data_IF_678898886761
#
_entry.id   IF_678898886761
#
_cell.length_a   1.000
_cell.length_b   1.000
_cell.length_c   1.000
_cell.angle_alpha   90.00
_cell.angle_beta   90.00
_cell.angle_gamma   90.00
#
_symmetry.space_group_name_H-M   'P 1'
#
loop_
_entity.id
_entity.type
_entity.pdbx_description
1 polymer ?
#
# COMPACT_ATOMS: atom_id res chain seq x y z
N UNK A 1 -26.01 -0.97 -2.27
CA UNK A 1 -25.88 -2.36 -2.78
C UNK A 1 -26.09 -2.21 -4.44
N UNK A 2 -24.76 -1.78 -4.72
CA UNK A 2 -23.70 -2.39 -6.31
C UNK A 2 -22.85 -2.26 -6.04
N UNK A 3 -22.20 -3.56 -5.96
CA UNK A 3 -20.77 -3.56 -6.34
C UNK A 3 -20.18 -3.66 -7.16
N UNK A 4 -20.19 -2.30 -8.18
CA UNK A 4 -19.92 -2.47 -9.14
C UNK A 4 -18.70 -3.26 -9.98
N UNK A 5 -18.57 -4.37 -10.49
CA UNK A 5 -18.16 -4.83 -11.78
C UNK A 5 -16.81 -4.04 -12.43
N UNK A 6 -16.04 -3.96 -11.57
CA UNK A 6 -14.41 -3.44 -11.65
C UNK A 6 -14.15 -3.95 -13.25
N UNK A 7 -14.90 -4.69 -14.17
CA UNK A 7 -13.78 -4.64 -15.36
C UNK A 7 -13.09 -3.44 -15.42
N UNK A 8 -11.64 -3.55 -15.55
CA UNK A 8 -10.41 -2.95 -15.79
C UNK A 8 -10.85 -3.15 -16.98
N UNK A 9 -10.80 -2.56 -18.11
CA UNK A 9 -10.71 -2.08 -19.57
C UNK A 9 -9.61 -1.35 -19.54
N UNK A 10 -8.84 -1.50 -19.94
CA UNK A 10 -7.34 -0.79 -20.23
C UNK A 10 -7.85 -0.39 -21.59
N UNK A 11 -8.67 0.97 -21.70
CA UNK A 11 -9.27 1.66 -22.61
C UNK A 11 -7.23 2.06 -22.88
N UNK A 12 -6.95 1.13 -24.43
CA UNK A 12 -5.90 1.94 -24.60
C UNK A 12 -5.98 3.36 -25.56
N UNK A 13 -5.31 4.33 -24.86
CA UNK A 13 -5.35 5.69 -25.48
C UNK A 13 -3.51 5.27 -26.02
N UNK A 14 -3.67 6.08 -27.44
CA UNK A 14 -2.54 5.93 -28.17
C UNK A 14 -1.80 7.53 -27.86
N UNK A 15 -1.19 7.89 -26.54
CA UNK A 15 -0.30 8.76 -26.49
C UNK A 15 0.76 8.52 -26.45
N UNK A 16 1.47 9.41 -28.10
CA UNK A 16 2.78 9.57 -28.01
C UNK A 16 3.66 10.85 -27.57
N UNK A 17 3.74 10.47 -25.90
CA UNK A 17 4.99 11.10 -25.64
C UNK A 17 6.46 11.34 -26.01
N UNK A 18 7.11 11.89 -26.41
CA UNK A 18 8.12 12.21 -26.74
C UNK A 18 8.66 12.84 -25.26
N UNK A 19 9.92 11.98 -25.33
CA UNK A 19 10.77 12.16 -24.22
C UNK A 19 12.11 13.08 -24.58
N UNK A 20 12.14 14.16 -24.80
CA UNK A 20 13.54 14.61 -25.19
C UNK A 20 14.92 14.73 -24.02
N UNK A 21 15.47 13.51 -24.22
CA UNK A 21 16.79 13.40 -24.18
C UNK A 21 17.85 14.40 -24.72
N UNK A 22 18.39 15.17 -24.74
CA UNK A 22 19.61 16.19 -25.24
C UNK A 22 20.86 15.34 -25.84
N UNK A 23 20.29 15.27 -27.77
CA UNK A 23 21.02 14.50 -28.29
C UNK A 23 20.79 13.05 -29.40
N UNK A 24 19.94 13.81 -29.96
CA UNK A 24 19.41 13.38 -31.42
C UNK A 24 18.01 13.07 -31.23
N UNK A 25 17.05 13.89 -32.10
CA UNK A 25 15.73 13.69 -32.33
C UNK A 25 15.13 12.25 -32.86
N UNK A 26 15.24 11.42 -31.81
CA UNK A 26 14.47 10.21 -32.19
C UNK A 26 13.23 9.84 -31.35
N UNK A 27 12.44 9.94 -32.27
CA UNK A 27 11.06 9.76 -31.11
C UNK A 27 10.70 8.51 -30.90
N UNK A 28 10.68 8.19 -29.53
CA UNK A 28 10.62 7.07 -28.57
C UNK A 28 9.02 6.85 -28.86
N UNK A 29 8.71 5.59 -29.44
CA UNK A 29 6.94 5.04 -29.23
C UNK A 29 7.56 4.49 -28.30
N UNK A 30 5.95 4.48 -27.64
CA UNK A 30 6.22 3.55 -26.51
C UNK A 30 5.31 2.41 -27.26
N UNK A 31 5.39 1.51 -27.03
CA UNK A 31 4.30 0.13 -27.53
C UNK A 31 4.48 -0.73 -26.34
N UNK A 32 2.77 -0.95 -26.22
CA UNK A 32 1.86 -2.02 -24.92
C UNK A 32 1.71 -3.32 -26.62
N UNK A 33 2.25 -4.31 -25.26
CA UNK A 33 2.05 -5.47 -26.04
C UNK A 33 1.41 -6.27 -25.07
N UNK A 34 0.19 -7.02 -25.33
CA UNK A 34 -0.09 -7.85 -24.18
C UNK A 34 0.56 -9.57 -24.36
N UNK A 35 1.33 -9.82 -23.25
CA UNK A 35 2.37 -10.72 -23.31
C UNK A 35 1.30 -12.07 -22.68
N UNK A 36 0.94 -11.86 -22.20
CA UNK A 36 -0.47 -13.29 -21.40
C UNK A 36 -1.50 -12.66 -21.46
N UNK A 37 -2.92 -13.61 -21.80
CA UNK A 37 -4.04 -13.34 -22.02
C UNK A 37 -4.79 -13.58 -20.67
N UNK A 38 -4.32 -14.49 -20.27
CA UNK A 38 -5.05 -14.89 -18.48
C UNK A 38 -3.78 -14.49 -17.39
N UNK A 39 -3.64 -13.83 -16.55
CA UNK A 39 -2.70 -13.58 -15.17
C UNK A 39 -3.23 -14.62 -13.78
N UNK A 40 -4.17 -15.21 -14.10
CA UNK A 40 -5.18 -15.94 -13.39
C UNK A 40 -5.64 -15.53 -12.14
N UNK A 41 -5.11 -14.12 -11.61
CA UNK A 41 -5.39 -13.49 -10.60
C UNK A 41 -5.65 -11.33 -10.88
N UNK A 42 -5.97 -10.97 -10.26
CA UNK A 42 -5.89 -9.25 -10.39
C UNK A 42 -4.50 -9.11 -9.98
N UNK A 43 -4.03 -8.23 -10.63
CA UNK A 43 -2.63 -7.42 -9.96
C UNK A 43 -3.01 -6.61 -9.07
N UNK A 44 -3.15 -6.47 -7.54
CA UNK A 44 -3.08 -5.85 -6.43
C UNK A 44 -2.10 -5.72 -6.54
N UNK A 45 -1.08 -6.71 -6.20
CA UNK A 45 0.41 -6.68 -5.26
C UNK A 45 1.10 -7.30 -7.14
N UNK A 46 2.16 -6.85 -7.23
CA UNK A 46 2.98 -7.37 -8.39
C UNK A 46 4.07 -6.81 -8.03
N UNK A 47 5.37 -8.13 -8.23
CA UNK A 47 6.55 -8.08 -8.04
C UNK A 47 7.60 -9.16 -8.74
N UNK A 48 8.78 -9.00 -8.28
CA UNK A 48 9.75 -9.98 -8.84
C UNK A 48 9.76 -11.18 -7.54
N UNK A 49 9.61 -12.23 -8.02
CA UNK A 49 9.97 -13.74 -7.08
C UNK A 49 11.82 -14.36 -7.25
N UNK A 50 11.99 -13.81 -8.74
CA UNK A 50 13.46 -13.99 -8.85
C UNK A 50 13.58 -13.15 -10.09
N UNK A 51 15.18 -13.68 -10.97
CA UNK A 51 15.28 -12.72 -12.09
C UNK A 51 14.49 -12.96 -13.03
N UNK A 52 13.96 -14.46 -13.18
CA UNK A 52 12.67 -14.85 -14.35
C UNK A 52 11.47 -14.95 -14.27
N UNK A 53 11.01 -14.73 -13.10
CA UNK A 53 9.77 -14.85 -12.52
C UNK A 53 9.56 -13.56 -12.15
N UNK A 54 7.77 -12.91 -12.52
CA UNK A 54 7.23 -12.26 -11.23
C UNK A 54 5.88 -13.32 -10.80
N UNK A 55 5.62 -12.12 -9.59
CA UNK A 55 4.25 -12.96 -8.94
C UNK A 55 3.38 -12.08 -9.10
N UNK A 56 2.01 -12.41 -9.15
CA UNK A 56 0.93 -11.12 -8.60
C UNK A 56 0.27 -12.44 -7.25
N UNK A 57 -0.46 -10.91 -6.96
CA UNK A 57 -1.00 -11.66 -5.20
C UNK A 57 -2.27 -10.63 -5.30
N UNK A 58 -3.22 -11.59 -5.22
CA UNK A 58 -4.54 -10.33 -5.35
C UNK A 58 -5.92 -10.59 -4.08
N UNK A 59 -6.60 -10.29 -4.23
CA UNK A 59 -7.74 -10.59 -3.57
C UNK A 59 -8.92 -12.18 -3.89
N UNK A 60 -9.23 -12.62 -2.92
CA UNK A 60 -10.42 -14.11 -3.02
C UNK A 60 -11.38 -13.93 -3.94
N UNK A 61 -11.69 -12.84 -4.12
CA UNK A 61 -13.39 -12.80 -4.60
C UNK A 61 -13.56 -13.27 -6.31
N UNK A 62 -14.67 -14.38 -6.48
CA UNK A 62 -15.23 -14.31 -7.53
C UNK A 62 -14.05 -14.99 -8.97
N UNK A 63 -13.15 -15.82 -8.38
CA UNK A 63 -11.91 -16.25 -9.49
C UNK A 63 -12.21 -17.85 -9.56
N UNK A 64 -13.00 -18.02 -10.95
CA UNK A 64 -13.09 -19.02 -11.04
C UNK A 64 -12.27 -20.37 -11.64
N UNK A 65 -11.01 -19.77 -11.70
CA UNK A 65 -9.95 -20.65 -11.73
C UNK A 65 -9.47 -21.58 -10.33
N UNK A 66 -8.91 -22.45 -10.36
CA UNK A 66 -8.10 -23.09 -9.35
C UNK A 66 -6.88 -23.08 -9.77
N UNK A 67 -5.59 -23.62 -8.50
CA UNK A 67 -4.58 -23.59 -8.48
C UNK A 67 -4.44 -25.61 -8.58
N UNK A 68 -3.52 -25.76 -8.63
CA UNK A 68 -3.39 -27.70 -8.82
C UNK A 68 -3.99 -28.02 -7.40
N UNK A 69 -3.98 -27.41 -6.05
CA UNK A 69 -4.53 -28.24 -5.19
C UNK A 69 -6.07 -28.03 -5.19
N UNK A 70 -7.11 -27.59 -6.21
CA UNK A 70 -8.12 -27.05 -6.57
C UNK A 70 -8.85 -26.17 -5.62
N UNK A 71 -8.03 -24.97 -5.10
CA UNK A 71 -8.28 -23.54 -4.18
C UNK A 71 -8.62 -22.45 -5.36
N UNK A 72 -9.41 -21.69 -5.47
CA UNK A 72 -9.12 -20.56 -5.82
C UNK A 72 -8.03 -19.97 -5.79
N UNK A 73 -7.80 -19.37 -7.31
CA UNK A 73 -6.51 -19.07 -7.77
C UNK A 73 -6.00 -17.52 -7.13
N UNK A 74 -5.55 -17.05 -6.11
CA UNK A 74 -6.14 -15.53 -5.99
C UNK A 74 -4.40 -14.97 -5.42
N UNK A 75 -2.96 -15.96 -6.22
CA UNK A 75 -1.76 -15.88 -6.50
C UNK A 75 -1.74 -16.52 -7.88
N UNK A 76 -0.59 -16.19 -8.69
CA UNK A 76 0.11 -16.68 -9.76
C UNK A 76 1.36 -15.88 -9.89
N UNK A 77 2.06 -16.92 -10.58
CA UNK A 77 3.88 -16.56 -11.38
C UNK A 77 3.68 -16.66 -12.94
N UNK A 78 4.55 -15.70 -12.93
CA UNK A 78 4.21 -15.19 -14.71
C UNK A 78 5.83 -15.52 -14.92
N UNK A 79 6.34 -16.36 -15.74
CA UNK A 79 7.52 -17.18 -16.23
C UNK A 79 8.09 -15.85 -17.29
N UNK A 80 8.99 -14.85 -17.52
CA UNK A 80 9.05 -13.69 -18.19
C UNK A 80 9.82 -14.27 -19.32
N UNK A 81 10.66 -15.44 -19.39
CA UNK A 81 10.90 -16.18 -20.75
C UNK A 81 10.03 -16.20 -21.64
N UNK A 82 9.02 -16.70 -21.18
CA UNK A 82 7.69 -17.47 -21.98
C UNK A 82 6.19 -16.90 -22.13
N UNK A 83 6.42 -16.40 -20.69
CA UNK A 83 5.01 -15.11 -20.35
C UNK A 83 3.67 -16.38 -19.82
N UNK A 84 4.51 -17.81 -19.39
CA UNK A 84 3.58 -18.40 -19.46
C UNK A 84 3.34 -18.50 -17.67
N UNK A 85 2.10 -19.05 -17.36
CA UNK A 85 1.13 -18.29 -16.09
C UNK A 85 0.47 -19.97 -15.58
N UNK A 86 1.39 -19.54 -14.09
CA UNK A 86 1.02 -20.86 -13.11
C UNK A 86 0.11 -20.00 -12.14
N UNK A 87 -1.17 -20.69 -11.21
CA UNK A 87 -1.90 -20.49 -9.75
C UNK A 87 -0.51 -21.16 -9.20
N UNK A 88 -0.33 -20.14 -7.50
CA UNK A 88 0.01 -21.06 -6.53
C UNK A 88 -0.90 -21.16 -5.32
N UNK A 89 -1.08 -21.48 -4.20
CA UNK A 89 -1.78 -21.85 -3.14
C UNK A 89 -1.74 -20.41 -1.92
N UNK A 90 -2.71 -19.59 -2.18
CA UNK A 90 -2.65 -18.91 -0.61
C UNK A 90 -3.73 -19.27 -0.02
N UNK A 91 -3.43 -18.95 1.24
CA UNK A 91 -4.90 -19.50 2.25
C UNK A 91 -5.27 -18.06 2.99
N UNK A 92 -4.55 -17.55 3.18
CA UNK A 92 -4.99 -16.34 4.14
C UNK A 92 -5.57 -15.10 3.10
N UNK A 93 -6.33 -14.15 3.19
CA UNK A 93 -6.99 -13.29 2.38
C UNK A 93 -5.86 -12.10 2.69
N UNK A 94 -5.41 -12.01 1.38
CA UNK A 94 -4.14 -10.88 1.27
C UNK A 94 -4.78 -9.22 0.71
N UNK A 95 -6.19 -9.31 0.67
CA UNK A 95 -6.90 -8.02 -0.08
C UNK A 95 -6.77 -6.50 1.14
N UNK A 96 -5.78 -5.82 -0.09
CA UNK A 96 -5.42 -4.50 0.56
C UNK A 96 -4.13 -4.78 1.56
N UNK A 97 -3.47 -5.97 1.32
CA UNK A 97 -2.49 -5.78 2.66
C UNK A 97 -1.04 -5.03 1.76
N UNK A 98 -0.31 -4.87 2.35
CA UNK A 98 1.24 -4.06 1.96
C UNK A 98 2.41 -5.11 1.98
N UNK A 99 3.25 -4.72 0.80
CA UNK A 99 4.14 -5.73 0.82
C UNK A 99 5.56 -4.84 0.33
N UNK A 100 6.76 -5.60 1.19
CA UNK A 100 8.16 -4.92 0.42
C UNK A 100 9.33 -6.04 0.06
N UNK A 101 10.30 -6.04 0.06
CA UNK A 101 11.36 -6.70 -0.43
C UNK A 101 12.44 -6.62 0.65
N UNK A 102 13.00 -7.70 0.91
CA UNK A 102 13.96 -7.81 2.46
C UNK A 102 15.63 -7.97 1.54
N UNK A 103 16.05 -7.62 2.52
CA UNK A 103 17.61 -7.47 1.77
C UNK A 103 18.37 -8.72 0.99
N UNK A 104 17.53 -9.87 1.48
CA UNK A 104 17.83 -11.32 1.19
C UNK A 104 16.91 -11.66 -0.41
N UNK A 105 16.53 -10.87 -0.44
CA UNK A 105 15.39 -10.95 -1.62
C UNK A 105 13.96 -11.39 -1.05
N UNK A 106 14.21 -11.93 -0.30
CA UNK A 106 12.69 -12.28 0.17
C UNK A 106 11.54 -11.34 -0.59
N UNK A 107 10.67 -11.48 -0.46
CA UNK A 107 9.07 -10.87 -0.47
C UNK A 107 8.27 -10.69 1.05
N UNK A 108 8.23 -9.83 1.19
CA UNK A 108 7.06 -9.97 2.25
C UNK A 108 5.28 -9.11 2.39
N UNK A 109 4.64 -9.55 2.79
CA UNK A 109 3.21 -9.68 2.45
C UNK A 109 2.67 -9.16 3.99
N UNK A 110 2.39 -7.99 4.42
CA UNK A 110 1.54 -7.99 5.79
C UNK A 110 0.19 -7.36 5.91
N UNK A 111 -0.92 -8.08 6.27
CA UNK A 111 -1.97 -7.63 6.93
C UNK A 111 -3.02 -8.00 5.63
N UNK A 112 -4.41 -7.46 5.12
CA UNK A 112 -4.92 -8.20 4.36
C UNK A 112 -6.63 -7.53 4.67
N UNK A 113 -7.69 -8.10 4.39
CA UNK A 113 -8.90 -8.72 5.05
C UNK A 113 -9.08 -9.75 5.79
N UNK A 114 -10.28 -9.81 6.32
CA UNK A 114 -10.68 -10.63 7.20
C UNK A 114 -11.22 -11.56 6.38
N UNK A 115 -11.83 -12.78 6.44
CA UNK A 115 -12.13 -13.90 5.73
C UNK A 115 -13.84 -13.54 5.07
N UNK A 116 -14.01 -13.58 3.79
CA UNK A 116 -15.25 -13.23 3.37
C UNK A 116 -16.08 -13.92 2.33
N UNK A 117 -17.16 -13.77 2.17
CA UNK A 117 -17.67 -14.84 0.69
C UNK A 117 -18.23 -13.75 -0.22
N UNK A 118 -19.21 -14.38 -1.19
CA UNK A 118 -19.75 -13.25 -1.88
C UNK A 118 -19.97 -11.97 -2.25
N UNK A 119 -19.23 -11.00 -2.83
CA UNK A 119 -19.32 -9.71 -2.87
C UNK A 119 -18.65 -8.73 -1.51
N UNK A 120 -17.64 -9.91 -1.07
CA UNK A 120 -17.16 -8.83 -0.11
C UNK A 120 -17.27 -9.15 1.56
N UNK A 121 -18.62 -9.90 1.74
CA UNK A 121 -19.30 -9.66 2.52
C UNK A 121 -18.91 -10.94 3.51
N UNK A 122 -18.22 -10.10 4.75
CA UNK A 122 -18.29 -11.40 6.18
C UNK A 122 -19.31 -12.76 6.17
N UNK A 123 -19.17 -14.18 6.13
CA UNK A 123 -19.91 -14.79 6.77
C UNK A 123 -20.26 -14.69 7.96
N UNK A 124 -21.68 -15.03 8.31
CA UNK A 124 -21.99 -15.45 9.77
C UNK A 124 -22.16 -16.33 9.92
N UNK A 125 -21.69 -16.39 11.49
CA UNK A 125 -22.16 -17.69 12.19
C UNK A 125 -23.58 -18.32 12.93
N UNK A 126 -23.73 -19.52 13.33
CA UNK A 126 -25.01 -19.87 13.51
C UNK A 126 -25.33 -19.32 14.40
N UNK A 127 -24.80 -18.52 15.22
CA UNK A 127 -25.50 -17.17 16.64
C UNK A 127 -25.59 -16.14 15.80
N UNK A 128 -25.25 -15.57 14.63
CA UNK A 128 -25.31 -14.50 14.02
C UNK A 128 -24.40 -13.74 14.03
N UNK A 129 -23.40 -14.30 15.54
CA UNK A 129 -21.91 -13.17 14.96
C UNK A 129 -21.27 -13.40 13.81
N UNK A 130 -20.43 -12.27 13.28
CA UNK A 130 -19.80 -12.29 12.34
C UNK A 130 -18.32 -13.31 12.32
N UNK A 131 -18.25 -14.39 10.82
CA UNK A 131 -16.91 -15.17 11.28
C UNK A 131 -16.00 -13.99 10.23
N UNK A 132 -14.79 -13.57 11.00
CA UNK A 132 -14.19 -13.02 10.74
C UNK A 132 -12.88 -13.41 10.28
N UNK A 133 -12.25 -15.01 11.48
CA UNK A 133 -11.74 -15.28 10.77
C UNK A 133 -11.74 -17.13 10.12
N UNK A 134 -12.59 -17.33 9.41
CA UNK A 134 -12.97 -17.89 8.12
C UNK A 134 -12.52 -19.53 8.82
N UNK A 135 -12.42 -20.93 8.28
CA UNK A 135 -12.25 -20.57 7.08
C UNK A 135 -14.18 -19.91 6.08
N UNK A 136 -14.10 -19.04 5.34
CA UNK A 136 -15.58 -18.41 4.30
C UNK A 136 -15.82 -19.09 3.70
N UNK A 137 -16.66 -19.91 3.88
CA UNK A 137 -17.23 -20.30 2.14
C UNK A 137 -18.05 -18.83 0.77
N UNK A 138 -17.81 -19.35 -0.47
CA UNK A 138 -17.05 -20.62 -1.14
C UNK A 138 -15.76 -20.70 -1.04
N UNK A 139 -15.30 -19.62 -0.85
CA UNK A 139 -13.68 -19.25 -0.76
C UNK A 139 -12.40 -20.10 0.10
N UNK A 140 -13.23 -20.83 1.01
CA UNK A 140 -12.13 -21.33 2.41
C UNK A 140 -11.01 -20.33 2.14
N UNK A 141 -10.92 -18.75 2.60
CA UNK A 141 -10.09 -18.38 2.91
C UNK A 141 -10.37 -18.19 4.46
N UNK A 142 -8.86 -18.15 5.40
CA UNK A 142 -8.93 -17.62 6.46
C UNK A 142 -8.31 -15.90 6.17
N UNK A 143 -9.12 -15.30 7.46
CA UNK A 143 -8.76 -13.77 8.23
C UNK A 143 -6.95 -13.46 7.56
N UNK A 144 -6.92 -12.57 6.80
CA UNK A 144 -5.15 -12.19 6.75
C UNK A 144 -5.20 -11.01 7.39
N UNK A 145 -5.57 -9.96 7.75
CA UNK A 145 -5.49 -8.58 8.28
C UNK A 145 -3.85 -8.87 9.31
N UNK A 146 -3.89 -10.20 9.75
CA UNK A 146 -2.26 -10.31 10.99
C UNK A 146 -1.65 -11.13 10.12
N UNK A 147 -1.80 -11.77 9.27
CA UNK A 147 -0.83 -12.60 8.77
C UNK A 147 0.32 -11.81 8.35
N UNK A 148 1.42 -12.22 8.17
CA UNK A 148 2.69 -11.50 7.95
C UNK A 148 3.34 -13.29 6.84
N UNK A 149 2.72 -12.55 5.30
CA UNK A 149 3.21 -13.93 4.36
C UNK A 149 4.53 -13.55 3.80
N UNK A 150 5.36 -14.54 3.68
CA UNK A 150 6.55 -14.61 3.06
C UNK A 150 7.03 -15.59 1.93
N UNK A 151 7.32 -15.04 0.42
CA UNK A 151 8.26 -15.86 -0.65
C UNK A 151 9.40 -15.68 -0.49
N UNK A 152 9.99 -16.74 -0.05
CA UNK A 152 11.78 -16.89 -0.28
C UNK A 152 12.18 -16.83 -1.80
N UNK A 153 13.07 -16.46 -2.22
CA UNK A 153 13.76 -16.35 -3.65
C UNK A 153 14.41 -17.86 -3.92
N UNK A 154 13.71 -17.92 -5.31
CA UNK A 154 14.18 -19.35 -5.41
C UNK A 154 14.50 -19.45 -6.98
N UNK A 155 16.16 -19.64 -7.69
CA UNK A 155 16.45 -20.05 -9.05
C UNK A 155 15.05 -21.01 -9.48
N UNK A 156 14.76 -21.76 -9.08
CA UNK A 156 14.11 -22.65 -9.70
C UNK A 156 12.40 -22.35 -9.52
N UNK A 157 11.94 -21.57 -10.18
CA UNK A 157 10.77 -21.29 -10.03
C UNK A 157 9.40 -22.20 -9.55
N UNK A 158 9.67 -23.51 -9.73
CA UNK A 158 8.70 -24.67 -9.44
C UNK A 158 8.58 -24.66 -7.95
N UNK A 159 9.90 -24.19 -7.29
CA UNK A 159 9.39 -24.25 -6.17
C UNK A 159 9.35 -23.09 -5.27
N UNK A 160 8.84 -21.97 -5.97
CA UNK A 160 8.21 -20.50 -5.43
C UNK A 160 6.68 -20.81 -5.11
N UNK A 161 6.94 -20.45 -3.44
CA UNK A 161 5.27 -20.65 -3.34
C UNK A 161 5.62 -19.30 -2.09
N UNK A 162 4.18 -19.01 -1.34
CA UNK A 162 3.87 -18.47 -0.25
C UNK A 162 3.61 -19.00 0.67
N UNK A 163 4.76 -18.77 1.99
CA UNK A 163 4.98 -19.40 3.22
C UNK A 163 3.30 -18.45 4.13
N UNK A 164 2.56 -18.82 3.98
CA UNK A 164 1.18 -18.46 4.28
C UNK A 164 -0.05 -19.42 5.45
N UNK A 165 0.86 -18.77 6.77
CA UNK A 165 0.12 -19.78 7.00
C UNK A 165 -0.62 -18.69 8.56
N UNK A 166 -2.11 -19.23 9.09
CA UNK A 166 -2.63 -18.41 9.71
C UNK A 166 -2.52 -18.46 10.97
N UNK A 167 -2.23 -19.85 11.35
CA UNK A 167 -1.76 -20.31 12.82
C UNK A 167 -0.32 -19.76 12.97
N UNK A 168 0.52 -18.97 12.45
CA UNK A 168 1.83 -18.91 12.65
C UNK A 168 2.30 -18.25 13.87
N UNK A 169 3.14 -18.60 14.68
CA UNK A 169 3.32 -17.47 15.84
C UNK A 169 4.03 -16.22 15.69
N UNK A 170 4.04 -15.63 14.57
CA UNK A 170 4.83 -15.03 14.02
C UNK A 170 3.87 -13.90 13.27
N UNK A 171 2.37 -13.50 13.76
CA UNK A 171 1.67 -12.69 13.38
C UNK A 171 1.74 -11.71 13.88
N UNK A 172 1.31 -10.37 13.08
CA UNK A 172 1.10 -9.37 13.68
C UNK A 172 0.17 -9.16 15.43
N UNK A 173 0.29 -8.27 16.43
CA UNK A 173 -0.27 -7.97 17.58
C UNK A 173 -1.55 -7.38 16.65
N UNK A 174 -2.03 -6.99 16.17
CA UNK A 174 -3.20 -6.05 15.79
C UNK A 174 -3.59 -6.32 14.24
N UNK A 175 -5.10 -6.40 13.57
CA UNK A 175 -5.29 -6.13 12.92
C UNK A 175 -5.11 -5.50 11.72
N UNK A 176 -4.31 -5.60 10.81
CA UNK A 176 -3.74 -3.68 9.70
C UNK A 176 -5.05 -4.35 8.02
N UNK A 177 -5.74 -3.81 7.78
CA UNK A 177 -6.46 -3.56 6.58
C UNK A 177 -6.04 -2.59 6.31
N UNK A 178 -5.36 -2.11 4.56
CA UNK A 178 -4.34 -0.71 4.15
C UNK A 178 -3.04 -0.44 5.03
N UNK A 179 -2.16 -1.08 5.32
CA UNK A 179 -1.13 -0.71 6.29
C UNK A 179 -0.31 -0.03 5.44
N UNK A 180 0.81 0.40 6.12
CA UNK A 180 1.77 1.30 5.33
C UNK A 180 3.06 -0.18 5.97
N UNK A 181 4.32 -0.50 5.05
CA UNK A 181 4.87 -1.24 5.06
C UNK A 181 6.35 -1.01 5.06
N UNK A 182 7.65 -0.96 6.02
CA UNK A 182 8.88 -0.60 5.54
C UNK A 182 9.44 -1.10 5.69
N UNK A 183 10.99 -1.50 5.13
CA UNK A 183 12.30 -2.19 5.56
C UNK A 183 13.09 -1.93 6.38
N UNK A 184 13.56 -2.11 7.10
CA UNK A 184 14.90 -1.60 7.60
C UNK A 184 16.48 -2.38 8.11
N UNK A 185 17.03 -1.29 8.07
CA UNK A 185 18.57 -1.64 7.47
C UNK A 185 18.86 -3.15 8.08
N UNK A 186 18.44 -3.66 9.41
CA UNK A 186 19.05 -4.68 9.92
C UNK A 186 17.97 -6.24 9.23
N UNK A 187 17.56 -5.98 8.22
CA UNK A 187 16.14 -7.29 7.73
C UNK A 187 15.06 -7.12 8.53
N UNK A 188 14.89 -6.43 9.50
CA UNK A 188 13.17 -6.55 9.73
C UNK A 188 12.58 -5.54 8.67
N UNK A 189 11.05 -5.56 8.55
CA UNK A 189 10.12 -4.13 8.45
C UNK A 189 9.35 -3.78 9.50
N UNK A 190 8.79 -2.53 9.75
CA UNK A 190 7.62 -2.04 10.12
C UNK A 190 6.93 -2.00 9.38
N UNK A 191 5.45 -2.61 10.34
CA UNK A 191 4.14 -1.99 9.66
C UNK A 191 3.53 -1.25 10.50
N UNK A 192 2.55 0.02 9.48
CA UNK A 192 2.50 1.51 10.42
C UNK A 192 0.46 1.56 9.75
N UNK A 193 -0.10 1.87 10.79
CA UNK A 193 -1.13 1.95 10.26
C UNK A 193 -2.25 0.98 9.65
N UNK A 194 -3.41 1.52 8.91
CA UNK A 194 -4.31 0.79 8.62
C UNK A 194 -5.52 0.55 9.30
N UNK A 195 -6.08 -0.78 9.04
CA UNK A 195 -7.68 -0.64 9.93
C UNK A 195 -7.91 -1.77 10.85
N UNK A 196 -8.52 -2.01 11.63
CA UNK A 196 -8.68 -3.17 12.29
C UNK A 196 -9.99 -3.63 11.46
N UNK A 197 -10.65 -3.31 10.51
CA UNK A 197 -12.27 -3.79 10.18
C UNK A 197 -12.48 -3.13 8.59
N UNK A 198 -13.24 -3.35 8.01
CA UNK A 198 -13.34 -2.89 6.57
C UNK A 198 -14.64 -1.36 7.19
N UNK A 199 -14.20 -0.85 6.17
CA UNK A 199 -14.61 1.05 6.63
C UNK A 199 -14.27 1.76 5.08
N UNK A 200 -14.57 2.59 4.81
CA UNK A 200 -14.72 3.20 3.02
C UNK A 200 -13.15 4.09 3.16
N UNK A 201 -13.37 4.63 4.29
CA UNK A 201 -11.98 5.82 4.71
C UNK A 201 -12.22 5.71 6.79
N UNK A 202 -11.60 5.41 7.28
CA UNK A 202 -11.47 5.17 8.63
C UNK A 202 -10.76 6.21 9.82
N UNK A 203 -11.47 6.91 10.28
CA UNK A 203 -10.95 8.10 10.95
C UNK A 203 -10.19 7.55 12.47
N UNK A 204 -9.38 8.19 12.66
CA UNK A 204 -8.80 7.78 14.13
C UNK A 204 -9.26 8.60 14.81
N UNK A 205 -8.96 8.59 16.55
CA UNK A 205 -9.34 8.87 17.55
C UNK A 205 -8.14 10.55 17.38
N UNK A 206 -8.49 11.68 18.61
CA UNK A 206 -9.58 12.24 18.34
C UNK A 206 -10.42 12.66 17.68
N UNK A 207 -11.44 11.95 17.47
CA UNK A 207 -12.51 12.18 16.32
C UNK A 207 -13.29 13.47 16.65
N UNK A 208 -12.93 14.37 16.17
CA UNK A 208 -13.61 15.75 16.80
C UNK A 208 -15.17 16.35 15.98
N UNK A 209 -15.55 15.20 15.17
CA UNK A 209 -17.02 15.09 14.35
C UNK A 209 -17.61 14.93 15.06
N UNK A 210 -18.86 16.07 15.56
CA UNK A 210 -20.04 15.76 16.83
C UNK A 210 -21.02 14.48 16.21
N UNK A 211 -20.57 13.95 15.08
CA UNK A 211 -21.56 13.16 13.85
C UNK A 211 -21.08 11.64 14.67
N UNK A 212 -19.63 11.50 14.95
CA UNK A 212 -19.38 10.24 15.24
C UNK A 212 -18.80 10.12 16.89
N UNK A 213 -18.49 11.57 17.49
CA UNK A 213 -18.14 11.47 19.13
C UNK A 213 -19.40 10.93 19.70
N UNK A 214 -20.62 11.19 19.14
CA UNK A 214 -21.82 10.41 19.96
C UNK A 214 -22.50 9.04 19.36
N UNK A 215 -21.71 8.24 18.86
CA UNK A 215 -22.11 7.23 18.27
C UNK A 215 -22.61 6.21 18.79
N UNK A 216 -23.72 5.78 19.20
CA UNK A 216 -23.94 4.26 20.60
C UNK A 216 -23.59 2.76 20.03
N UNK A 217 -22.96 2.83 19.15
CA UNK A 217 -22.54 1.62 18.27
C UNK A 217 -20.82 1.55 19.44
N UNK A 218 -20.45 2.49 19.88
CA UNK A 218 -19.00 2.85 20.24
C UNK A 218 -19.89 4.14 21.66
N UNK A 219 -19.54 3.17 22.72
CA UNK A 219 -20.09 3.75 24.26
C UNK A 219 -18.53 4.70 23.94
N UNK A 220 -17.35 4.40 24.05
CA UNK A 220 -16.04 5.17 24.38
C UNK A 220 -16.09 6.07 23.01
N UNK A 221 -17.09 6.80 22.69
CA UNK A 221 -16.58 8.03 21.73
C UNK A 221 -15.01 8.49 21.74
N UNK A 222 -14.37 9.01 21.01
CA UNK A 222 -12.97 9.66 21.08
C UNK A 222 -12.23 8.40 21.10
N UNK A 223 -12.24 7.27 21.18
CA UNK A 223 -11.15 6.39 21.48
C UNK A 223 -11.23 5.70 19.69
N UNK A 224 -10.27 5.09 19.24
CA UNK A 224 -9.33 5.14 17.94
C UNK A 224 -10.47 3.93 17.09
N UNK A 225 -11.26 3.21 17.75
CA UNK A 225 -11.42 1.58 16.77
C UNK A 225 -12.96 2.50 16.23
N UNK A 226 -13.43 3.62 16.57
CA UNK A 226 -13.95 4.40 15.13
C UNK A 226 -14.01 4.31 14.01
N UNK A 227 -14.79 4.04 13.24
CA UNK A 227 -14.32 3.61 11.96
C UNK A 227 -13.19 2.77 11.92
N UNK A 228 -12.72 1.69 12.71
CA UNK A 228 -11.70 0.62 12.61
C UNK A 228 -9.96 1.15 11.97
N UNK A 229 -10.44 2.25 12.41
CA UNK A 229 -8.80 2.84 12.31
C UNK A 229 -7.34 2.13 13.63
N UNK A 230 -6.54 1.76 12.76
CA UNK A 230 -5.39 1.52 13.65
C UNK A 230 -4.00 2.47 13.78
N UNK A 231 -4.02 3.59 14.12
CA UNK A 231 -2.71 4.13 14.42
C UNK A 231 -1.72 3.74 15.35
N UNK A 232 -1.34 2.75 14.82
CA UNK A 232 -0.26 2.22 16.29
C UNK A 232 0.53 1.47 14.98
N UNK A 233 1.60 0.98 15.43
CA UNK A 233 2.84 0.56 14.63
C UNK A 233 3.66 -0.70 15.20
N UNK A 234 3.85 -1.90 14.87
CA UNK A 234 5.10 -3.25 15.09
C UNK A 234 5.68 -3.49 14.17
N UNK A 235 6.93 -4.26 14.22
CA UNK A 235 7.71 -4.62 13.47
C UNK A 235 7.45 -6.21 13.35
N UNK A 236 8.26 -6.58 12.48
CA UNK A 236 8.65 -8.11 12.37
C UNK A 236 10.03 -8.03 11.78
N UNK A 237 10.69 -9.28 12.09
CA UNK A 237 10.31 -10.20 13.44
C UNK A 237 10.16 -9.45 14.63
N UNK A 238 9.59 -9.63 15.64
CA UNK A 238 9.60 -8.84 17.28
C UNK A 238 10.75 -8.93 17.67
N UNK A 239 11.76 -9.61 17.51
CA UNK A 239 13.20 -9.85 18.54
C UNK A 239 13.89 -8.85 18.40
N UNK A 240 14.35 -8.37 19.59
CA UNK A 240 15.26 -7.10 19.98
C UNK A 240 14.26 -5.65 19.23
N UNK A 241 13.10 -5.65 19.36
CA UNK A 241 12.45 -4.52 18.53
C UNK A 241 11.39 -3.76 19.65
N UNK A 242 11.02 -2.72 19.66
CA UNK A 242 10.43 -2.30 20.23
C UNK A 242 8.72 -2.32 20.23
N UNK A 243 7.95 -3.08 21.56
CA UNK A 243 6.80 -3.34 21.61
C UNK A 243 5.80 -2.10 20.65
N UNK A 244 4.37 -3.02 20.04
CA UNK A 244 3.38 -2.42 19.57
C UNK A 244 2.89 -0.98 20.04
N UNK A 245 3.10 -0.10 19.47
CA UNK A 245 2.59 1.70 20.13
C UNK A 245 1.96 2.18 19.55
N UNK A 246 1.48 2.90 19.67
CA UNK A 246 0.32 4.51 19.13
C UNK A 246 1.38 5.06 18.32
N UNK A 247 1.41 5.52 17.02
CA UNK A 247 1.65 5.86 16.37
C UNK A 247 1.27 7.72 15.93
N UNK A 248 2.41 8.60 16.39
CA UNK A 248 1.30 10.21 17.07
C UNK A 248 1.25 10.65 15.83
N UNK A 249 2.12 9.91 14.34
CA UNK A 249 1.80 10.54 13.15
C UNK A 249 0.34 10.40 12.68
N UNK A 250 0.12 9.16 12.44
CA UNK A 250 -0.89 8.45 12.54
C UNK A 250 -2.28 9.09 13.01
N UNK A 251 -2.17 9.60 14.24
CA UNK A 251 -3.22 9.95 14.70
C UNK A 251 -3.67 11.37 14.20
N UNK A 252 -2.74 12.10 14.04
CA UNK A 252 -2.66 13.41 13.52
C UNK A 252 -3.24 13.42 11.93
N UNK A 253 -2.77 12.81 11.74
CA UNK A 253 -3.44 12.50 10.31
C UNK A 253 -4.24 11.48 9.58
N UNK A 254 -5.18 11.38 10.65
CA UNK A 254 -6.79 10.29 10.26
C UNK A 254 -7.42 11.19 9.45
N UNK A 255 -7.89 9.77 8.95
CA UNK A 255 -8.97 10.20 7.73
C UNK A 255 -8.53 9.75 6.39
N UNK A 256 -7.24 10.46 6.37
CA UNK A 256 -6.19 10.15 5.16
C UNK A 256 -4.89 10.12 4.80
N UNK A 257 -5.07 8.35 5.80
CA UNK A 257 -3.90 7.73 6.13
C UNK A 257 -3.68 6.12 5.94
N UNK A 258 -4.41 6.42 4.95
CA UNK A 258 -4.10 4.64 4.48
C UNK A 258 -3.36 4.27 3.67
N UNK A 259 -2.10 3.27 3.68
CA UNK A 259 -1.45 3.36 2.70
C UNK A 259 -0.01 4.66 2.62
N UNK A 260 -0.15 5.03 4.22
CA UNK A 260 0.66 6.35 4.10
C UNK A 260 2.21 5.47 3.83
N UNK A 261 2.64 6.97 2.65
CA UNK A 261 3.83 6.35 2.02
C UNK A 261 5.00 6.96 2.81
N UNK A 262 6.05 5.84 2.94
CA UNK A 262 7.47 5.31 3.90
C UNK A 262 8.20 5.19 3.32
N UNK A 263 9.47 6.18 3.29
CA UNK A 263 11.04 5.26 2.92
C UNK A 263 11.80 5.28 4.15
N UNK A 264 12.72 4.84 3.71
CA UNK A 264 13.27 4.75 4.64
C UNK A 264 15.10 5.42 4.36
N UNK A 265 15.29 6.25 5.50
CA UNK A 265 16.35 7.36 5.33
C UNK A 265 17.49 6.74 5.37
N UNK A 266 19.02 7.52 4.80
CA UNK A 266 20.43 7.08 5.30
C UNK A 266 20.62 6.80 6.52
N UNK A 267 19.82 8.00 7.44
CA UNK A 267 20.12 8.19 8.78
C UNK A 267 19.48 7.14 9.80
N UNK A 268 18.80 5.92 8.46
CA UNK A 268 18.25 4.82 9.69
C UNK A 268 16.70 5.23 9.91
N UNK A 269 16.55 6.34 9.70
CA UNK A 269 15.00 7.30 10.19
C UNK A 269 14.31 6.66 9.15
N UNK A 270 12.65 7.11 9.41
CA UNK A 270 11.77 6.95 7.94
C UNK A 270 10.98 8.11 8.13
N UNK A 271 11.06 8.32 6.90
CA UNK A 271 10.28 9.39 6.10
C UNK A 271 9.16 9.05 5.88
N UNK A 272 7.82 9.79 6.39
CA UNK A 272 6.73 9.74 6.16
C UNK A 272 5.87 10.67 5.61
N UNK A 273 4.35 10.25 4.75
CA UNK A 273 3.76 11.31 4.22
C UNK A 273 2.18 10.56 3.94
N UNK A 274 1.46 11.75 4.96
CA UNK A 274 0.00 11.09 4.79
C UNK A 274 -0.83 12.25 5.04
N UNK A 275 -2.00 12.02 4.63
CA UNK A 275 -2.69 13.13 4.35
C UNK A 275 -2.37 14.51 3.30
N UNK A 276 -1.67 15.46 4.29
CA UNK A 276 -1.09 16.66 3.15
C UNK A 276 0.48 16.78 4.16
N UNK A 277 0.44 16.03 5.49
CA UNK A 277 1.30 16.37 6.44
C UNK A 277 2.62 15.64 6.17
N UNK A 278 3.56 15.71 5.95
CA UNK A 278 5.06 14.86 6.59
C UNK A 278 5.81 14.98 7.28
N UNK A 279 6.55 14.26 8.11
CA UNK A 279 7.29 14.14 8.72
C UNK A 279 8.22 13.07 8.44
N UNK A 280 9.52 13.25 9.69
CA UNK A 280 10.66 12.30 9.56
C UNK A 280 10.28 11.59 11.56
N UNK A 281 10.05 10.32 11.35
CA UNK A 281 10.20 9.45 12.30
C UNK A 281 11.60 8.58 12.84
N UNK A 282 11.99 9.44 13.91
CA UNK A 282 12.90 8.37 14.22
C UNK A 282 12.29 7.55 15.22
N UNK A 283 12.39 6.55 14.62
CA UNK A 283 11.58 4.72 15.12
C UNK A 283 12.44 4.25 16.89
N UNK A 284 14.06 4.44 16.58
CA UNK A 284 14.26 4.18 17.85
C UNK A 284 14.54 5.38 19.13
N UNK A 285 14.15 6.32 18.69
CA UNK A 285 13.06 7.33 20.35
C UNK A 285 12.42 7.24 20.27
N UNK A 286 10.87 7.14 18.99
CA UNK A 286 10.18 7.45 18.66
C UNK A 286 9.89 8.99 18.97
N UNK A 287 10.61 9.41 18.79
CA UNK A 287 10.43 11.12 18.01
C UNK A 287 9.79 11.53 16.56
N UNK A 288 9.60 12.48 16.26
CA UNK A 288 8.87 13.00 15.21
C UNK A 288 9.51 14.31 15.02
N UNK A 289 9.98 14.83 13.53
CA UNK A 289 10.78 16.31 13.18
C UNK A 289 9.44 15.87 11.73
N UNK A 290 9.14 17.34 11.88
CA UNK A 290 7.64 17.38 11.04
C UNK A 290 8.49 18.33 9.80
N UNK A 291 8.11 17.98 8.83
CA UNK A 291 8.52 18.66 7.55
C UNK A 291 6.99 19.90 7.05
N UNK A 292 7.53 20.70 6.23
CA UNK A 292 6.35 21.22 5.41
C UNK A 292 5.28 20.19 5.22
N UNK A 293 4.44 20.83 5.18
CA UNK A 293 3.18 19.61 4.23
C UNK A 293 3.34 19.87 2.53
N UNK A 294 2.31 19.15 1.89
CA UNK A 294 2.34 18.90 0.54
C UNK A 294 1.88 20.36 0.05
N UNK A 295 2.66 20.80 -1.14
CA UNK A 295 2.36 22.10 -1.72
C UNK A 295 0.61 21.88 -2.23
N UNK A 296 -0.19 23.03 -1.97
CA UNK A 296 -1.55 23.59 -2.39
C UNK A 296 -2.64 22.18 -1.95
N UNK A 297 -1.97 21.54 -0.75
CA UNK A 297 -2.36 20.38 0.46
C UNK A 297 -3.22 19.09 -0.50
N UNK A 298 -2.64 19.37 -1.48
CA UNK A 298 -2.65 17.90 -2.00
C UNK A 298 -2.58 16.63 -1.50
N UNK A 299 -3.66 15.69 -1.46
CA UNK A 299 -4.00 14.62 -1.02
C UNK A 299 -3.24 13.60 -2.33
N UNK A 300 -2.23 12.28 -1.48
CA UNK A 300 -1.39 11.91 -2.27
C UNK A 300 -1.51 10.22 -1.96
N UNK A 301 -2.34 10.18 -0.37
CA UNK A 301 -2.19 8.59 0.16
C UNK A 301 -3.88 7.99 -0.39
N UNK A 302 -3.86 6.78 -0.18
CA UNK A 302 -5.26 6.10 -0.36
C UNK A 302 -6.30 6.98 0.02
N UNK A 303 -7.82 7.47 -0.74
CA UNK A 303 -7.85 6.43 -2.12
C UNK A 303 -7.32 7.88 -2.93
N UNK A 304 -6.81 8.77 -2.45
CA UNK A 304 -6.30 9.76 -3.70
C UNK A 304 -4.79 9.24 -4.74
N UNK A 305 -4.06 8.37 -3.65
CA UNK A 305 -3.25 7.99 -4.34
C UNK A 305 -2.65 8.44 -5.53
N UNK A 306 -1.54 9.36 -4.90
CA UNK A 306 -0.53 9.97 -6.15
C UNK A 306 0.26 8.53 -6.55
N UNK A 307 1.23 9.07 -7.55
CA UNK A 307 2.56 8.20 -7.73
C UNK A 307 3.36 8.96 -6.97
N UNK A 308 4.26 7.84 -5.54
CA UNK A 308 5.44 8.26 -5.21
C UNK A 308 6.77 7.45 -5.47
N UNK A 309 7.83 8.36 -5.60
CA UNK A 309 9.61 7.11 -5.23
C UNK A 309 10.69 7.91 -4.65
N UNK A 310 11.42 7.07 -4.21
CA UNK A 310 12.82 8.00 -3.88
C UNK A 310 13.40 7.40 -4.77
N UNK A 311 14.23 9.00 -5.64
CA UNK A 311 15.20 8.83 -6.52
C UNK A 311 16.00 7.84 -6.24
N UNK A 312 16.83 7.55 -7.14
CA UNK A 312 17.84 6.52 -7.26
C UNK A 312 19.10 7.72 -6.51
N UNK A 313 19.67 6.60 -5.32
CA UNK A 313 20.71 7.16 -4.72
C UNK A 313 21.94 6.18 -5.33
N UNK A 314 22.26 7.51 -5.85
CA UNK A 314 23.67 7.16 -6.68
C UNK A 314 25.18 8.05 -6.11
N UNK A 315 26.35 7.28 -6.57
CA UNK A 315 27.51 8.18 -6.40
C UNK A 315 27.50 10.38 -6.47
N UNK A 316 26.77 9.88 -7.81
CA UNK A 316 26.82 11.50 -8.41
C UNK A 316 25.99 12.75 -7.73
N UNK A 317 24.80 11.92 -6.92
CA UNK A 317 24.12 12.72 -5.81
C UNK A 317 24.91 12.13 -4.48
N UNK A 318 25.82 12.28 -4.88
CA UNK A 318 25.68 11.51 -2.83
C UNK A 318 25.34 10.63 -1.82
N UNK A 319 24.29 10.13 -2.64
CA UNK A 319 23.15 8.85 -1.76
C UNK A 319 22.33 9.93 -1.12
N UNK A 320 21.88 11.26 -1.33
CA UNK A 320 21.06 12.37 -1.16
C UNK A 320 19.67 12.18 -1.43
N UNK A 321 18.58 11.71 -0.84
CA UNK A 321 17.46 11.20 -0.48
C UNK A 321 16.64 12.23 -1.19
N UNK A 322 16.18 12.00 -2.17
CA UNK A 322 15.12 12.86 -2.83
C UNK A 322 13.68 12.14 -3.19
N UNK A 323 12.54 12.51 -2.33
CA UNK A 323 11.59 11.78 -2.26
C UNK A 323 10.62 12.50 -3.80
N UNK A 324 10.05 12.11 -4.89
CA UNK A 324 9.50 12.54 -5.59
C UNK A 324 7.55 12.12 -5.96
N UNK A 325 6.90 13.09 -5.88
CA UNK A 325 5.33 12.41 -6.00
C UNK A 325 4.68 13.52 -7.06
N UNK A 326 3.75 12.49 -7.45
CA UNK A 326 3.35 12.59 -8.56
C UNK A 326 1.53 13.19 -9.18
N UNK A 327 0.78 13.81 -9.29
CA UNK A 327 -1.26 12.82 -9.23
C UNK A 327 -1.68 13.25 -8.06
N UNK A 328 -2.12 12.71 -7.49
CA UNK A 328 -2.96 12.76 -6.61
C UNK A 328 -5.03 13.23 -6.56
N UNK A 329 -5.27 14.29 -5.78
CA UNK A 329 -6.51 14.82 -5.72
C UNK A 329 -6.47 16.33 -4.99
N UNK A 330 -6.58 17.15 -5.92
CA UNK A 330 -6.91 18.46 -5.35
C UNK A 330 -7.49 18.50 -4.00
N UNK A 331 -7.24 20.05 -3.27
CA UNK A 331 -8.35 20.38 -2.15
C UNK A 331 -8.61 19.21 -1.54
N UNK A 332 -8.56 18.30 -1.54
CA UNK A 332 -9.23 16.99 -0.46
C UNK A 332 -9.48 17.24 1.21
N UNK A 333 -10.42 17.08 2.01
CA UNK A 333 -9.78 17.45 3.52
C UNK A 333 -9.83 16.35 3.89
N UNK A 334 -9.65 16.24 5.22
CA UNK A 334 -10.44 14.58 6.13
C UNK A 334 -11.86 14.61 6.57
N UNK A 335 -12.21 16.11 6.42
CA UNK A 335 -13.68 15.83 6.82
C UNK A 335 -14.51 14.90 5.82
N UNK A 336 -14.18 15.53 4.49
CA UNK A 336 -15.13 14.88 3.12
C UNK A 336 -14.68 13.62 3.23
N UNK A 337 -13.52 12.92 3.57
CA UNK A 337 -13.29 11.55 3.23
C UNK A 337 -13.14 10.73 4.43
N UNK A 338 -13.88 11.13 5.80
CA UNK A 338 -13.84 10.36 6.92
C UNK A 338 -15.21 9.94 7.28
N UNK A 339 -15.65 10.45 6.67
CA UNK A 339 -17.29 9.88 6.71
C UNK A 339 -16.95 8.54 5.75
N UNK A 340 -16.75 7.09 6.53
CA UNK A 340 -16.96 5.85 5.82
C UNK A 340 -18.59 5.02 5.67
N UNK A 341 -19.37 5.85 6.29
CA UNK A 341 -20.60 5.39 6.14
C UNK A 341 -21.29 6.02 4.80
N UNK A 342 -20.85 7.44 4.88
CA UNK A 342 -21.69 8.15 3.87
C UNK A 342 -21.13 9.34 3.32
N UNK A 343 -19.79 8.48 2.66
CA UNK A 343 -18.65 9.07 1.75
C UNK A 343 -19.14 10.42 1.29
N UNK A 344 -18.87 11.76 1.37
CA UNK A 344 -18.85 12.72 0.97
C UNK A 344 -18.51 13.33 -0.61
N UNK A 345 -17.55 12.48 -0.71
CA UNK A 345 -17.19 12.55 -2.23
C UNK A 345 -17.08 11.65 -2.99
N UNK A 346 -17.49 11.57 -3.78
CA UNK A 346 -17.82 11.25 -5.14
C UNK A 346 -16.09 10.99 -5.81
N UNK A 347 -15.17 9.62 -5.64
CA UNK A 347 -14.03 9.38 -5.82
C UNK A 347 -14.17 9.82 -7.44
N UNK A 348 -14.81 9.06 -7.76
CA UNK A 348 -14.96 8.99 -9.80
C UNK A 348 -15.52 10.20 -10.26
N UNK A 349 -15.69 11.33 -9.66
CA UNK A 349 -16.43 12.88 -10.19
C UNK A 349 -14.99 13.70 -9.72
N UNK A 350 -14.19 13.00 -8.57
CA UNK A 350 -13.16 14.12 -8.24
C UNK A 350 -12.06 14.05 -9.39
N UNK A 351 -11.34 15.55 -9.81
CA UNK A 351 -10.54 15.74 -10.47
C UNK A 351 -8.87 15.50 -10.03
N UNK A 352 -8.10 14.46 -10.33
CA UNK A 352 -7.27 14.40 -10.34
C UNK A 352 -5.94 15.36 -10.58
N UNK A 353 -4.92 15.78 -10.01
CA UNK A 353 -3.79 16.88 -9.72
C UNK A 353 -2.93 16.17 -10.94
N UNK A 354 -2.73 17.49 -11.81
CA UNK A 354 -0.99 16.95 -12.60
C UNK A 354 0.15 17.21 -12.08
N UNK A 355 -0.01 17.84 -10.99
CA UNK A 355 0.77 18.55 -10.21
C UNK A 355 2.36 17.06 -10.43
N UNK A 356 3.26 17.92 -9.70
CA UNK A 356 4.42 16.66 -9.53
C UNK A 356 5.53 18.17 -8.41
N UNK A 357 5.71 16.89 -7.03
CA UNK A 357 6.57 18.03 -6.50
C UNK A 357 7.92 16.82 -5.59
N UNK A 358 8.86 17.30 -5.20
CA UNK A 358 9.96 16.61 -4.43
C UNK A 358 10.49 17.34 -3.23
N UNK A 359 10.90 16.57 -2.45
CA UNK A 359 11.27 17.20 -0.95
C UNK A 359 12.69 15.59 -1.28
N UNK A 360 13.81 16.93 -0.27
CA UNK A 360 14.84 16.38 -0.03
C UNK A 360 15.40 16.39 1.74
N UNK A 361 14.48 15.64 2.68
CA UNK A 361 14.92 15.72 3.98
C UNK A 361 16.13 15.78 4.53
N UNK A 362 16.85 15.22 4.48
CA UNK A 362 18.30 14.95 4.56
C UNK A 362 19.42 14.82 3.76
N UNK A 363 20.41 15.20 4.37
CA UNK A 363 21.88 14.97 3.54
C UNK A 363 22.13 13.56 3.15
N UNK A 364 23.30 13.43 2.51
CA UNK A 364 24.08 12.20 2.64
C UNK A 364 24.85 11.23 3.83
N UNK A 365 24.78 12.55 5.06
CA UNK A 365 25.43 12.50 6.46
C UNK A 365 24.21 11.89 6.93
N UNK A 366 22.58 11.86 6.68
CA UNK A 366 21.27 11.86 7.78
C UNK A 366 21.19 12.74 8.35
N UNK A 367 21.81 14.18 7.92
CA UNK A 367 21.35 15.44 8.69
C UNK A 367 20.49 15.42 8.26
N UNK A 368 19.40 16.63 9.32
CA UNK A 368 17.80 16.80 8.24
C UNK A 368 18.34 18.66 7.89
N UNK A 369 18.14 18.77 6.98
CA UNK A 369 18.83 19.67 6.42
C UNK A 369 17.94 21.35 7.05
N UNK A 370 18.10 22.06 6.96
CA UNK A 370 17.73 23.64 7.72
C UNK A 370 17.24 23.72 6.12
N UNK A 371 16.14 24.50 6.27
CA UNK A 371 14.78 24.87 5.41
C UNK A 371 14.08 23.86 4.53
N UNK A 372 13.96 22.63 5.37
CA UNK A 372 13.69 21.73 4.27
C UNK A 372 11.98 22.41 3.44
N UNK A 373 12.36 22.11 2.17
CA UNK A 373 11.29 22.11 1.51
C UNK A 373 10.80 21.46 0.63
N UNK A 374 9.26 21.89 -0.30
CA UNK A 374 8.80 21.25 -1.55
C UNK A 374 9.64 21.93 -2.77
N UNK A 375 10.43 21.32 -3.39
CA UNK A 375 10.49 21.99 -4.92
C UNK A 375 9.31 21.55 -5.89
N UNK A 376 8.85 22.32 -6.88
CA UNK A 376 8.05 22.26 -7.36
C UNK A 376 8.44 21.62 -8.68
N UNK A 377 8.42 20.50 -9.55
CA UNK A 377 8.89 19.54 -10.78
C UNK A 377 7.62 20.27 -11.54
N UNK A 378 8.40 19.92 -12.64
CA UNK A 378 7.56 19.45 -14.30
C UNK A 378 6.31 18.48 -13.96
N UNK A 379 4.79 19.07 -14.45
CA UNK A 379 3.91 18.44 -14.15
C UNK A 379 3.77 17.70 -15.50
N UNK A 380 2.69 16.25 -14.45
CA UNK A 380 2.10 15.82 -15.51
C UNK A 380 1.58 16.21 -16.64
N UNK A 381 1.08 15.88 -17.96
CA UNK A 381 0.81 15.92 -18.96
C UNK A 381 -0.87 16.38 -18.75
N UNK A 382 -1.27 14.82 -18.28
CA UNK A 382 -2.49 14.88 -17.69
C UNK A 382 -2.68 14.75 -16.45
N UNK A 383 -3.63 15.10 -15.45
CA UNK A 383 -3.91 14.80 -14.24
C UNK A 383 -4.18 13.56 -13.81
N UNK A 384 -3.66 13.08 -12.91
CA UNK A 384 -3.76 11.07 -12.59
C UNK A 384 -3.93 10.94 -10.60
N UNK A 385 -4.54 10.20 -10.80
CA UNK A 385 -5.00 9.15 -9.64
C UNK A 385 -4.14 8.00 -9.52
N UNK A 386 -4.32 7.07 -9.18
CA UNK A 386 -3.88 5.34 -8.88
C UNK A 386 -2.15 5.39 -9.70
N UNK A 387 -1.81 6.45 -9.94
CA UNK A 387 -0.40 6.27 -10.67
C UNK A 387 0.45 5.75 -9.77
N UNK A 388 1.64 5.08 -10.62
CA UNK A 388 2.96 4.53 -9.91
C UNK A 388 4.10 4.69 -10.64
N UNK A 389 5.23 5.17 -10.23
CA UNK A 389 6.53 5.52 -10.55
C UNK A 389 7.17 3.50 -10.64
N UNK A 390 8.12 3.81 -11.59
CA UNK A 390 8.73 2.58 -11.86
C UNK A 390 10.33 3.10 -12.55
N UNK A 391 10.98 2.91 -11.43
CA UNK A 391 12.66 3.12 -11.81
C UNK A 391 13.42 2.18 -12.85
N UNK A 392 13.78 2.61 -14.05
CA UNK A 392 14.33 2.04 -14.92
C UNK A 392 15.79 1.45 -14.74
N UNK A 393 16.06 0.87 -15.11
CA UNK A 393 17.49 0.03 -15.05
C UNK A 393 18.93 1.20 -15.22
N UNK A 394 18.54 2.45 -16.06
CA UNK A 394 19.12 3.49 -16.49
C UNK A 394 19.02 4.79 -15.41
N UNK A 395 17.93 4.56 -14.27
CA UNK A 395 17.67 5.45 -12.86
C UNK A 395 16.61 6.62 -13.96
#
# INVERSE_FOLDING_TARGET
MLCARFFFLMAMLNTVGSVLASGKNESFKLQYRVVAQDSLASAMMLGLANEDTAFIFDKVENNKKKTASGRPTWASLVQLSDYSVRGIDATTNPFCAAGTTLGNGSYIVAGGNSAISYGGINVKNSDGSMNLNGPAPPYNDMDGRRVVRMMQPNADSSKLKWIDDFDSPNQMDSPRWYPAIEGLADGSVVMIGGATSGGFINRNYPNVDPVYATSSSNPKAGVWDQGGANPSYEFWPRDNKPKPAVHDFMVKTSGLNMYAHTYLLPSGRIFMQANYSTTIWDWTKDKFHDLPDMPDRIVRVYPASGATAMLPLTPKNKYTPTILFCGGFNNATDEEWGDFTAPRVNMFERAGSDDCSSITPEDADGRIKKNVGYVREEKLQEPRSMGQFIHLPTG
#
